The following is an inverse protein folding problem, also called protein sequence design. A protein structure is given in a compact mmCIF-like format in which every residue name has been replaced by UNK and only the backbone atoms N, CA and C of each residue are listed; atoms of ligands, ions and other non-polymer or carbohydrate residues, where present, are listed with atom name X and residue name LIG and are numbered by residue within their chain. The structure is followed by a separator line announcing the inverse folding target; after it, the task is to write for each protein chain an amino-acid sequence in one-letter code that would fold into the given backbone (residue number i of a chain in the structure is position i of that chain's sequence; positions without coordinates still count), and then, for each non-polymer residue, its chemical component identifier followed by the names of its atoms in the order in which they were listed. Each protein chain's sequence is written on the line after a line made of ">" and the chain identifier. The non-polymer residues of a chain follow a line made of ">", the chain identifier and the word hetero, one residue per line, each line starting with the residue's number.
data_IF_313893578596
#
_entry.id   IF_313893578596
#
_cell.length_a   1.000
_cell.length_b   1.000
_cell.length_c   1.000
_cell.angle_alpha   90.00
_cell.angle_beta   90.00
_cell.angle_gamma   90.00
#
_symmetry.space_group_name_H-M   'P 1'
#
loop_
_entity.id
_entity.type
_entity.pdbx_description
1 polymer ?
#
# COMPACT_ATOMS: atom_id res chain seq x y z
N UNK A 1 -8.38 5.10 -3.05
CA UNK A 1 -8.43 4.31 -1.52
C UNK A 1 -7.73 3.50 -1.24
N UNK A 2 -6.81 3.24 -0.62
CA UNK A 2 -6.19 2.38 -0.40
C UNK A 2 -6.79 1.22 0.67
N UNK A 3 -6.30 0.03 -0.34
CA UNK A 3 -7.46 -1.15 0.48
C UNK A 3 -6.22 -1.97 0.79
N UNK A 4 -4.99 -2.26 0.23
CA UNK A 4 -4.14 -3.13 1.13
C UNK A 4 -2.74 -3.06 0.81
N UNK A 5 -1.95 -3.82 1.70
CA UNK A 5 -0.64 -3.53 1.26
C UNK A 5 0.38 -5.16 1.68
N UNK A 6 1.02 -5.52 0.43
CA UNK A 6 1.00 -6.80 0.36
C UNK A 6 0.32 -7.53 0.80
N UNK A 7 -0.94 -7.82 0.72
CA UNK A 7 -1.88 -8.87 0.88
C UNK A 7 -2.48 -8.74 2.28
N UNK A 8 -1.99 -7.18 2.79
CA UNK A 8 -2.29 -7.01 4.40
C UNK A 8 -3.52 -6.06 4.47
N UNK A 9 -4.57 -5.96 4.90
CA UNK A 9 -5.48 -5.16 4.72
C UNK A 9 -5.35 -4.13 5.48
N UNK A 10 -5.26 -2.41 5.21
CA UNK A 10 -5.23 -1.56 5.66
C UNK A 10 -6.98 -0.67 6.04
N UNK A 11 -7.05 -0.85 7.46
CA UNK A 11 -8.55 -0.30 7.81
C UNK A 11 -8.27 0.71 8.15
N UNK A 12 -7.10 1.39 8.67
CA UNK A 12 -7.05 2.67 9.15
C UNK A 12 -5.61 3.53 8.92
N UNK A 13 -5.14 5.04 9.10
CA UNK A 13 -4.02 5.37 9.68
C UNK A 13 -2.86 4.14 10.16
N UNK A 14 -3.39 3.84 11.10
CA UNK A 14 -2.22 3.01 12.46
C UNK A 14 -1.88 2.12 11.28
N UNK A 15 -2.75 1.40 10.93
CA UNK A 15 -2.29 -0.10 10.08
C UNK A 15 -1.42 0.65 8.92
N UNK A 16 -2.05 1.12 8.15
CA UNK A 16 -0.81 1.74 6.93
C UNK A 16 0.61 2.54 7.70
N UNK A 17 0.56 2.95 9.42
CA UNK A 17 2.03 3.70 9.39
C UNK A 17 2.67 2.40 9.88
N UNK A 18 1.96 1.33 10.63
CA UNK A 18 2.51 0.35 11.12
C UNK A 18 3.72 -0.53 9.60
N UNK A 19 2.55 -0.68 8.49
CA UNK A 19 3.27 -1.67 7.80
C UNK A 19 3.91 -0.93 6.82
N UNK A 20 4.14 0.42 6.65
CA UNK A 20 5.51 1.22 6.18
C UNK A 20 6.44 1.48 7.02
N UNK A 21 6.57 1.01 8.25
CA UNK A 21 7.45 0.81 9.55
C UNK A 21 7.90 -0.33 9.07
N UNK A 22 7.37 -1.28 8.90
CA UNK A 22 8.02 -2.79 8.43
C UNK A 22 8.64 -2.77 7.25
N UNK A 23 8.30 -1.65 6.60
CA UNK A 23 9.42 -1.58 4.82
C UNK A 23 10.94 -1.49 5.16
N UNK A 24 11.46 -1.97 4.37
CA UNK A 24 13.13 -1.77 4.60
C UNK A 24 13.34 -1.13 2.83
N UNK A 25 14.43 -0.40 3.06
CA UNK A 25 15.17 0.28 1.44
C UNK A 25 15.10 -0.91 0.53
N UNK A 26 14.26 -0.50 -0.35
CA UNK A 26 14.79 -1.64 -1.73
C UNK A 26 13.64 -2.54 -1.95
N UNK A 27 12.66 -2.60 -0.55
CA UNK A 27 11.57 -3.42 -0.71
C UNK A 27 10.67 -3.27 -2.05
N UNK A 28 9.90 -3.99 -2.59
CA UNK A 28 8.88 -3.76 -3.43
C UNK A 28 7.62 -4.12 -2.65
N UNK A 29 6.42 -2.54 -2.73
CA UNK A 29 5.57 -3.05 -2.13
C UNK A 29 4.50 -3.25 -3.03
N UNK A 30 3.01 -3.94 -2.73
CA UNK A 30 2.09 -4.34 -3.88
C UNK A 30 1.06 -3.38 -2.58
N UNK A 31 0.57 -2.50 -3.32
CA UNK A 31 -0.64 -1.79 -3.29
C UNK A 31 -1.56 -1.51 -4.01
N UNK A 32 -3.01 -2.56 -3.39
CA UNK A 32 -4.27 -2.52 -3.94
C UNK A 32 -5.05 -1.26 -3.36
N UNK A 33 -5.51 -0.81 -4.53
CA UNK A 33 -5.96 0.37 -4.45
C UNK A 33 -7.72 0.55 -5.37
N UNK A 34 -9.07 1.24 -4.43
CA UNK A 34 -10.17 1.33 -5.50
C UNK A 34 -10.37 2.40 -5.21
N UNK A 35 -10.51 2.69 -6.90
CA UNK A 35 -11.13 3.90 -7.23
C UNK A 35 -12.61 4.52 -7.44
N UNK A 36 -13.65 4.90 -6.41
CA UNK A 36 -14.75 4.87 -6.34
C UNK A 36 -15.47 5.25 -7.61
N UNK A 37 -14.84 6.43 -8.00
CA UNK A 37 -15.16 7.28 -9.04
C UNK A 37 -15.63 6.53 -10.39
N UNK A 38 -14.62 5.43 -10.89
CA UNK A 38 -14.46 5.18 -11.89
C UNK A 38 -15.42 3.29 -11.49
N UNK A 39 -15.08 3.12 -10.01
CA UNK A 39 -15.49 1.81 -9.90
C UNK A 39 -14.64 0.72 -10.08
N UNK A 40 -13.22 1.23 -10.01
CA UNK A 40 -12.41 0.42 -10.54
C UNK A 40 -11.29 0.13 -9.62
N UNK A 41 -10.65 -0.81 -9.31
CA UNK A 41 -9.18 -1.69 -8.70
C UNK A 41 -8.26 -2.10 -9.30
N UNK A 42 -7.23 -1.08 -8.79
CA UNK A 42 -5.59 -1.15 -9.02
C UNK A 42 -4.86 -2.16 -8.63
N UNK A 43 -3.79 -2.75 -8.83
CA UNK A 43 -2.72 -3.02 -8.18
C UNK A 43 -1.43 -2.50 -8.76
N UNK A 44 -0.61 -1.87 -7.99
CA UNK A 44 0.59 -0.65 -8.30
C UNK A 44 1.95 -1.06 -7.18
N UNK A 45 2.90 -1.33 -7.58
CA UNK A 45 3.55 -1.54 -7.14
C UNK A 45 5.03 -0.33 -6.68
N UNK A 46 5.00 -0.63 -5.60
CA UNK A 46 6.33 0.76 -5.65
C UNK A 46 7.24 0.20 -4.46
N UNK A 47 8.49 0.87 -5.25
CA UNK A 47 9.91 0.26 -4.28
C UNK A 47 10.22 1.65 -3.36
N UNK A 48 10.63 0.75 -2.15
CA UNK A 48 11.04 2.30 -1.06
C UNK A 48 12.64 2.36 -1.53
N UNK A 49 12.32 3.68 -1.31
CA UNK A 49 13.45 3.91 -2.08
C UNK A 49 14.86 4.65 -0.88
N UNK A 50 16.10 4.61 -0.21
CA UNK A 50 16.09 5.61 0.93
C UNK A 50 16.89 7.04 0.24
N UNK A 51 16.91 8.20 0.87
CA UNK A 51 17.79 9.56 0.36
C UNK A 51 18.88 9.28 0.78
#
# INVERSE_FOLDING_TARGET
>A
MLLEINRQPVGSVADYRRLARAAHTGDVLALYLYYPDIDQRRLVTVRVEDR
#
